data_IF_446548140843
#
_entry.id   IF_446548140843
#
_cell.length_a   1.000
_cell.length_b   1.000
_cell.length_c   1.000
_cell.angle_alpha   90.00
_cell.angle_beta   90.00
_cell.angle_gamma   90.00
#
_symmetry.space_group_name_H-M   'P 1'
#
loop_
_entity.id
_entity.type
_entity.pdbx_description
1 polymer ?
#
# COMPACT_ATOMS: atom_id res chain seq x y z
N UNK A 1 31.83 -28.54 -44.86
CA UNK A 1 32.00 -28.83 -43.26
C UNK A 1 31.89 -27.48 -42.54
N UNK A 2 30.72 -26.35 -42.69
CA UNK A 2 31.06 -24.50 -42.04
C UNK A 2 31.36 -25.17 -40.67
N UNK A 3 32.23 -24.56 -40.00
CA UNK A 3 32.47 -24.27 -38.86
C UNK A 3 31.59 -23.17 -38.09
N UNK A 4 30.69 -23.64 -37.36
CA UNK A 4 29.53 -22.78 -36.38
C UNK A 4 30.58 -21.75 -35.92
N UNK A 5 31.07 -20.56 -35.96
CA UNK A 5 31.80 -19.67 -35.08
C UNK A 5 30.89 -19.60 -33.84
N UNK A 6 31.05 -20.22 -32.84
CA UNK A 6 30.37 -19.80 -31.42
C UNK A 6 30.45 -18.28 -31.31
N UNK A 7 29.51 -17.58 -30.92
CA UNK A 7 29.34 -16.00 -30.30
C UNK A 7 29.97 -16.15 -28.75
N UNK A 8 30.61 -14.87 -28.59
CA UNK A 8 31.28 -14.90 -27.22
C UNK A 8 30.19 -15.17 -25.96
N UNK A 9 30.45 -16.18 -25.81
CA UNK A 9 29.93 -16.14 -24.20
C UNK A 9 29.67 -15.04 -23.11
N UNK A 10 28.93 -14.06 -22.91
CA UNK A 10 28.20 -13.21 -21.60
C UNK A 10 29.76 -13.52 -20.88
N UNK A 11 30.90 -13.68 -20.34
CA UNK A 11 31.36 -13.65 -19.22
C UNK A 11 30.55 -14.02 -17.50
N UNK A 12 29.38 -13.18 -17.85
CA UNK A 12 28.29 -13.07 -16.82
C UNK A 12 27.55 -14.29 -16.21
N UNK A 13 27.43 -15.16 -17.37
CA UNK A 13 26.89 -16.56 -17.31
C UNK A 13 27.63 -18.11 -17.23
N UNK A 14 27.65 -18.44 -16.11
CA UNK A 14 27.88 -20.26 -15.93
C UNK A 14 26.60 -20.70 -15.48
N UNK A 15 26.94 -21.33 -16.65
CA UNK A 15 25.75 -22.39 -16.75
C UNK A 15 26.03 -24.16 -16.64
N UNK A 16 25.21 -24.38 -15.23
CA UNK A 16 25.84 -25.98 -15.19
C UNK A 16 24.58 -26.94 -16.01
N UNK A 17 25.05 -27.58 -16.58
CA UNK A 17 24.37 -28.15 -17.37
C UNK A 17 24.68 -30.17 -16.38
N UNK A 18 23.47 -30.48 -16.18
CA UNK A 18 22.93 -31.39 -15.48
C UNK A 18 23.58 -32.98 -15.99
N UNK A 19 24.32 -33.64 -14.87
CA UNK A 19 25.25 -34.81 -16.01
C UNK A 19 23.79 -35.93 -15.86
N UNK A 20 24.16 -37.33 -16.85
CA UNK A 20 23.04 -38.05 -16.63
C UNK A 20 22.53 -38.74 -15.47
N UNK A 21 23.95 -39.30 -14.61
CA UNK A 21 23.70 -39.52 -13.52
C UNK A 21 23.03 -38.88 -12.30
N UNK A 22 22.93 -37.08 -12.73
CA UNK A 22 22.30 -36.51 -11.47
C UNK A 22 20.65 -37.01 -11.74
N UNK A 23 20.47 -36.51 -13.44
CA UNK A 23 19.31 -36.93 -13.43
C UNK A 23 18.81 -38.42 -13.27
N UNK A 24 19.53 -39.11 -13.62
CA UNK A 24 19.14 -40.80 -13.00
C UNK A 24 18.57 -40.76 -11.13
N UNK A 25 19.08 -40.19 -10.48
CA UNK A 25 19.38 -39.68 -9.01
C UNK A 25 18.36 -38.61 -8.28
N UNK A 26 17.62 -38.86 -10.02
CA UNK A 26 16.22 -37.78 -9.59
C UNK A 26 16.20 -36.11 -9.33
N UNK A 27 17.61 -35.46 -9.50
CA UNK A 27 17.39 -34.50 -9.31
C UNK A 27 16.78 -33.53 -10.69
N UNK A 28 15.95 -32.83 -10.23
CA UNK A 28 15.44 -31.72 -11.17
C UNK A 28 16.20 -30.75 -11.45
N UNK A 29 16.03 -30.19 -12.68
CA UNK A 29 16.62 -28.54 -12.99
C UNK A 29 15.51 -27.96 -12.77
N UNK A 30 16.09 -27.13 -12.14
CA UNK A 30 15.05 -25.94 -11.93
C UNK A 30 15.92 -24.08 -12.74
N UNK A 31 15.84 -24.44 -14.25
CA UNK A 31 16.03 -23.17 -15.01
C UNK A 31 14.87 -22.29 -14.76
N UNK A 32 15.95 -20.66 -14.21
CA UNK A 32 14.43 -19.55 -14.15
C UNK A 32 15.03 -18.60 -15.38
N UNK A 33 15.74 -18.69 -16.09
CA UNK A 33 16.14 -17.63 -17.03
C UNK A 33 15.88 -18.68 -18.28
N UNK A 34 15.48 -17.82 -19.63
CA UNK A 34 15.41 -18.02 -20.77
C UNK A 34 16.00 -17.21 -21.78
N UNK A 35 16.04 -18.13 -23.01
CA UNK A 35 17.12 -17.19 -24.16
C UNK A 35 16.20 -17.75 -25.08
N UNK A 36 16.00 -16.41 -26.15
CA UNK A 36 15.26 -16.74 -27.26
C UNK A 36 16.34 -15.83 -28.61
N UNK A 37 16.48 -16.68 -29.26
CA UNK A 37 17.58 -15.97 -30.34
C UNK A 37 17.39 -16.44 -32.18
N UNK A 38 17.56 -16.18 -32.71
CA UNK A 38 17.56 -16.98 -34.40
C UNK A 38 16.50 -16.02 -35.10
N UNK A 39 16.72 -14.98 -35.26
CA UNK A 39 15.23 -13.77 -35.89
C UNK A 39 14.02 -14.09 -35.39
N UNK A 40 13.53 -14.64 -34.75
CA UNK A 40 12.23 -14.90 -34.45
C UNK A 40 11.39 -13.68 -34.70
N UNK A 41 10.23 -13.85 -35.36
CA UNK A 41 9.04 -13.00 -35.51
C UNK A 41 7.82 -13.53 -34.73
N UNK A 42 7.80 -14.26 -34.37
CA UNK A 42 6.31 -14.88 -33.30
C UNK A 42 6.90 -15.79 -32.35
N UNK A 43 6.44 -15.32 -31.43
CA UNK A 43 6.45 -16.38 -29.98
C UNK A 43 5.56 -17.03 -29.79
N UNK A 44 5.39 -18.36 -28.99
CA UNK A 44 4.27 -19.53 -28.83
C UNK A 44 3.48 -18.69 -27.98
N UNK A 45 2.15 -19.19 -27.39
CA UNK A 45 1.43 -19.19 -25.98
C UNK A 45 1.95 -19.49 -24.84
N UNK A 46 2.62 -20.92 -25.43
CA UNK A 46 2.79 -21.76 -24.47
C UNK A 46 4.11 -21.59 -23.67
N UNK A 47 5.08 -19.99 -24.20
CA UNK A 47 6.10 -19.47 -22.99
C UNK A 47 5.03 -19.05 -22.11
N UNK A 48 4.28 -18.43 -22.23
CA UNK A 48 3.30 -17.24 -21.33
C UNK A 48 3.10 -18.15 -19.87
N UNK A 49 2.79 -19.83 -20.18
CA UNK A 49 2.74 -20.57 -19.15
C UNK A 49 3.59 -21.22 -18.23
N UNK A 50 5.35 -20.81 -18.53
CA UNK A 50 6.31 -20.59 -17.77
C UNK A 50 6.42 -19.60 -16.70
N UNK A 51 5.41 -20.09 -15.92
CA UNK A 51 5.54 -18.89 -14.73
C UNK A 51 6.37 -18.89 -13.57
N UNK A 52 7.30 -19.98 -13.57
CA UNK A 52 8.72 -19.87 -12.88
C UNK A 52 9.93 -19.39 -13.59
N UNK A 53 9.77 -18.58 -14.55
CA UNK A 53 10.68 -17.42 -15.16
C UNK A 53 11.08 -16.41 -13.88
N UNK A 54 12.38 -15.97 -14.15
CA UNK A 54 12.94 -15.17 -13.72
C UNK A 54 13.10 -14.00 -14.38
N UNK A 55 13.85 -14.66 -15.36
CA UNK A 55 14.40 -13.75 -16.71
C UNK A 55 14.12 -14.46 -18.16
N UNK A 56 14.15 -13.45 -19.15
CA UNK A 56 13.50 -13.55 -20.71
C UNK A 56 14.17 -12.77 -21.52
N UNK A 57 15.32 -13.17 -22.07
CA UNK A 57 16.31 -12.59 -23.39
C UNK A 57 15.52 -13.11 -24.41
N UNK A 58 14.88 -12.14 -25.30
CA UNK A 58 14.28 -12.44 -26.42
C UNK A 58 15.10 -10.86 -27.40
N UNK A 59 16.21 -10.38 -26.89
CA UNK A 59 17.00 -9.49 -27.46
C UNK A 59 17.24 -10.38 -28.89
N UNK A 60 17.67 -9.41 -30.05
CA UNK A 60 18.30 -9.81 -31.23
C UNK A 60 16.99 -10.68 -32.39
N UNK A 61 16.14 -10.19 -32.50
CA UNK A 61 14.92 -10.76 -32.73
C UNK A 61 13.97 -9.68 -33.92
N UNK A 62 12.93 -10.21 -34.69
CA UNK A 62 12.10 -9.97 -35.69
C UNK A 62 10.74 -9.49 -35.03
N UNK A 63 10.69 -9.41 -33.74
CA UNK A 63 9.48 -9.62 -33.12
C UNK A 63 8.92 -8.30 -33.20
N UNK A 64 7.49 -8.23 -33.93
CA UNK A 64 7.14 -6.66 -34.27
C UNK A 64 5.76 -6.44 -33.44
N UNK A 65 5.40 -7.60 -32.49
CA UNK A 65 4.36 -6.93 -30.96
C UNK A 65 5.27 -8.20 -30.05
N UNK A 66 4.27 -7.49 -28.37
CA UNK A 66 4.65 -8.48 -27.69
C UNK A 66 3.35 -8.92 -27.42
N UNK A 67 2.41 -10.08 -27.22
CA UNK A 67 0.97 -10.05 -26.48
C UNK A 67 0.45 -9.88 -25.28
N UNK A 68 -0.48 -9.19 -24.78
CA UNK A 68 -0.82 -9.02 -23.33
C UNK A 68 -0.36 -10.02 -22.42
N UNK A 69 -0.56 -11.39 -22.77
CA UNK A 69 -0.30 -12.85 -22.14
C UNK A 69 1.26 -12.52 -21.41
N UNK A 70 2.30 -11.58 -21.83
CA UNK A 70 3.43 -11.99 -21.13
C UNK A 70 2.94 -11.19 -19.91
N UNK A 71 2.02 -10.77 -19.31
CA UNK A 71 2.52 -10.55 -17.85
C UNK A 71 1.80 -11.78 -17.23
N UNK A 72 1.48 -13.06 -17.76
CA UNK A 72 1.06 -14.13 -17.11
C UNK A 72 2.67 -14.75 -16.45
N UNK A 73 3.73 -14.25 -16.42
CA UNK A 73 5.04 -14.50 -15.96
C UNK A 73 4.69 -13.73 -14.55
N UNK A 74 4.43 -13.66 -13.42
CA UNK A 74 4.44 -13.10 -12.33
C UNK A 74 5.23 -13.00 -11.34
N UNK A 75 6.67 -13.79 -11.65
CA UNK A 75 7.69 -13.81 -11.25
C UNK A 75 8.75 -13.30 -12.38
N UNK A 76 8.87 -12.34 -12.89
CA UNK A 76 9.91 -11.92 -14.12
C UNK A 76 10.48 -10.81 -13.64
N UNK A 77 11.55 -10.60 -13.01
CA UNK A 77 12.58 -9.77 -12.51
C UNK A 77 13.34 -9.13 -13.93
N UNK A 78 13.33 -9.50 -15.01
CA UNK A 78 14.67 -9.18 -15.88
C UNK A 78 13.61 -9.68 -17.30
N UNK A 79 13.56 -8.67 -18.00
CA UNK A 79 12.93 -8.77 -19.50
C UNK A 79 14.26 -8.08 -20.44
N UNK A 80 14.31 -8.75 -21.52
CA UNK A 80 15.24 -8.03 -22.55
C UNK A 80 14.15 -8.30 -23.95
N UNK A 81 14.22 -7.64 -24.50
CA UNK A 81 13.14 -7.23 -25.41
C UNK A 81 13.98 -5.77 -26.92
N UNK A 82 15.29 -5.85 -25.98
CA UNK A 82 15.93 -4.81 -27.36
C UNK A 82 16.45 -5.35 -28.94
N UNK A 83 16.67 -4.61 -29.72
CA UNK A 83 16.93 -4.82 -31.18
C UNK A 83 15.59 -5.64 -31.63
N UNK A 84 14.64 -5.08 -31.67
CA UNK A 84 13.21 -5.98 -32.16
C UNK A 84 12.74 -4.56 -33.31
N UNK A 85 11.52 -4.90 -33.57
CA UNK A 85 10.20 -4.16 -34.50
C UNK A 85 9.51 -3.82 -33.71
N UNK A 86 9.29 -3.75 -32.08
CA UNK A 86 8.36 -3.48 -31.37
C UNK A 86 7.46 -2.10 -32.34
N UNK A 87 6.63 -1.78 -32.43
CA UNK A 87 5.92 -0.29 -32.38
C UNK A 87 5.12 -0.07 -31.56
N UNK A 88 4.64 -0.74 -30.56
CA UNK A 88 4.06 -0.49 -28.90
C UNK A 88 4.22 -1.87 -28.15
N UNK A 89 3.88 -1.44 -26.72
CA UNK A 89 3.99 -2.31 -26.02
C UNK A 89 2.69 -2.76 -25.12
N UNK A 90 2.06 -3.73 -24.74
CA UNK A 90 0.92 -4.05 -24.34
C UNK A 90 0.69 -3.50 -22.83
N UNK A 91 -0.38 -2.75 -22.25
CA UNK A 91 -1.00 -2.77 -21.20
C UNK A 91 -0.74 -2.77 -20.20
N UNK A 92 -0.96 -4.48 -20.27
CA UNK A 92 -0.71 -5.26 -19.04
C UNK A 92 0.86 -5.81 -19.30
N UNK A 93 1.40 -5.33 -19.99
CA UNK A 93 3.03 -5.07 -19.30
C UNK A 93 3.06 -4.22 -17.90
N UNK A 94 2.46 -3.15 -17.23
CA UNK A 94 2.54 -2.78 -16.01
C UNK A 94 1.93 -3.63 -14.92
N UNK A 95 0.97 -4.73 -15.39
CA UNK A 95 0.89 -5.61 -13.84
C UNK A 95 2.19 -6.39 -13.73
N UNK A 96 3.05 -6.57 -14.01
CA UNK A 96 4.13 -7.08 -14.12
C UNK A 96 5.33 -6.45 -12.81
N UNK A 97 4.74 -6.19 -11.72
CA UNK A 97 5.29 -5.50 -10.64
C UNK A 97 6.49 -5.85 -10.10
N UNK A 98 7.10 -7.31 -10.55
CA UNK A 98 8.31 -7.74 -9.71
C UNK A 98 9.38 -7.31 -11.04
N UNK A 99 9.22 -6.72 -11.89
CA UNK A 99 9.78 -6.56 -12.84
C UNK A 99 11.45 -5.47 -12.24
N UNK A 100 12.66 -5.54 -12.39
CA UNK A 100 13.75 -4.96 -12.14
C UNK A 100 14.60 -3.77 -13.58
N UNK A 101 14.64 -4.92 -14.42
CA UNK A 101 14.90 -4.53 -15.21
C UNK A 101 13.79 -4.91 -16.62
N UNK A 102 14.01 -3.89 -17.62
CA UNK A 102 13.24 -3.58 -18.51
C UNK A 102 13.77 -3.01 -20.01
N UNK A 103 14.53 -4.01 -20.87
CA UNK A 103 15.38 -3.30 -21.82
C UNK A 103 14.79 -3.70 -23.16
N UNK A 104 14.34 -2.39 -23.39
CA UNK A 104 13.63 -2.10 -24.91
C UNK A 104 14.35 -1.29 -25.79
N UNK A 105 15.56 -1.00 -26.05
CA UNK A 105 17.08 -0.34 -26.87
C UNK A 105 16.58 -0.45 -28.20
N UNK A 106 16.53 0.33 -29.06
CA UNK A 106 16.55 0.07 -30.66
C UNK A 106 15.45 -0.83 -30.88
N UNK A 107 14.25 -0.19 -30.85
CA UNK A 107 13.55 -0.88 -31.79
C UNK A 107 12.33 0.47 -32.03
N UNK A 108 11.30 0.21 -32.54
CA UNK A 108 10.19 1.55 -33.61
C UNK A 108 9.32 1.99 -32.26
N UNK A 109 9.45 2.13 -31.36
CA UNK A 109 8.23 2.57 -29.90
C UNK A 109 7.72 4.11 -30.27
N UNK A 110 6.97 4.62 -30.36
CA UNK A 110 6.20 6.12 -30.89
C UNK A 110 5.89 6.78 -29.62
N UNK A 111 5.13 5.73 -28.58
CA UNK A 111 4.71 6.04 -27.61
C UNK A 111 4.61 4.42 -26.94
N UNK A 112 4.49 5.22 -25.11
CA UNK A 112 4.61 3.67 -24.39
C UNK A 112 3.41 3.37 -23.58
N UNK A 113 2.69 2.83 -23.45
CA UNK A 113 1.72 2.78 -22.44
C UNK A 113 1.81 3.28 -20.73
N UNK A 114 1.41 4.34 -20.52
CA UNK A 114 1.22 4.97 -19.12
C UNK A 114 0.99 3.66 -17.75
N UNK A 115 0.62 2.36 -17.86
CA UNK A 115 0.52 1.35 -17.00
C UNK A 115 1.82 1.25 -17.29
N UNK A 116 3.25 1.22 -17.36
CA UNK A 116 4.03 1.14 -17.28
C UNK A 116 4.53 2.00 -16.21
N UNK A 117 3.96 3.24 -15.50
CA UNK A 117 4.09 3.83 -14.48
C UNK A 117 4.05 3.08 -13.17
N UNK A 118 3.01 1.84 -13.24
CA UNK A 118 3.07 1.02 -11.98
C UNK A 118 3.99 0.00 -11.89
N UNK A 119 5.14 0.21 -12.68
CA UNK A 119 6.27 -0.88 -12.40
C UNK A 119 7.07 0.01 -11.34
N UNK A 120 6.55 0.17 -10.31
CA UNK A 120 7.51 0.86 -9.00
C UNK A 120 8.47 0.28 -8.52
N UNK A 121 8.52 -1.16 -8.87
CA UNK A 121 10.16 -1.94 -8.36
C UNK A 121 10.83 -1.34 -9.22
N UNK A 122 10.32 -1.25 -10.69
CA UNK A 122 11.30 -0.78 -11.87
C UNK A 122 12.70 -0.28 -11.95
N UNK A 123 14.13 -0.50 -11.52
CA UNK A 123 15.21 -0.01 -11.48
C UNK A 123 15.92 0.72 -12.57
N UNK A 124 15.71 0.13 -13.53
CA UNK A 124 16.57 -0.18 -15.15
C UNK A 124 15.42 -0.23 -16.27
N UNK A 125 15.08 1.20 -17.16
CA UNK A 125 14.59 0.99 -18.37
C UNK A 125 15.48 1.58 -19.28
N UNK A 126 15.45 0.27 -20.32
CA UNK A 126 16.10 1.00 -21.73
C UNK A 126 15.35 1.05 -22.73
N UNK A 127 15.77 2.82 -23.49
CA UNK A 127 14.79 3.05 -24.39
C UNK A 127 15.38 3.73 -25.69
N UNK A 128 16.87 3.87 -25.00
CA UNK A 128 17.88 4.08 -26.08
C UNK A 128 17.41 3.62 -27.75
N UNK A 129 17.33 4.41 -28.59
CA UNK A 129 17.37 3.86 -30.06
C UNK A 129 15.95 3.99 -30.75
N UNK A 130 14.85 3.93 -29.68
CA UNK A 130 13.42 4.21 -30.13
C UNK A 130 13.05 6.31 -30.37
N UNK A 131 12.13 5.91 -31.54
CA UNK A 131 11.01 7.33 -31.90
C UNK A 131 10.43 7.68 -31.25
N UNK A 132 10.55 7.93 -30.13
CA UNK A 132 10.33 8.31 -29.00
C UNK A 132 9.92 9.85 -29.05
N UNK A 133 8.87 10.27 -28.76
CA UNK A 133 8.80 11.65 -28.39
C UNK A 133 9.49 12.78 -28.19
N UNK A 134 9.94 13.53 -28.16
CA UNK A 134 10.51 14.43 -27.10
C UNK A 134 10.19 14.72 -25.26
N UNK A 135 9.10 14.77 -25.39
CA UNK A 135 8.55 15.27 -24.08
C UNK A 135 8.91 14.13 -22.98
N UNK A 136 8.83 12.66 -24.07
CA UNK A 136 9.13 11.55 -22.75
C UNK A 136 10.56 11.05 -22.72
N UNK A 137 11.48 11.71 -23.96
CA UNK A 137 12.93 11.57 -24.07
C UNK A 137 13.71 12.75 -23.10
N UNK A 138 12.87 13.75 -22.87
CA UNK A 138 13.71 14.75 -21.83
C UNK A 138 13.58 14.69 -20.41
N UNK A 139 11.89 13.76 -20.26
CA UNK A 139 12.05 13.24 -18.81
C UNK A 139 13.06 12.36 -18.73
N UNK A 140 13.29 11.45 -19.46
CA UNK A 140 13.98 9.75 -19.32
C UNK A 140 15.80 10.25 -19.31
N UNK A 141 15.93 11.72 -19.85
CA UNK A 141 17.28 12.30 -19.72
C UNK A 141 17.69 12.42 -18.66
N UNK A 142 17.26 12.98 -17.66
CA UNK A 142 17.09 14.03 -16.67
C UNK A 142 17.67 12.71 -15.92
N UNK A 143 18.49 13.01 -14.37
CA UNK A 143 19.35 12.52 -13.67
C UNK A 143 18.19 11.73 -12.55
N UNK A 144 18.02 10.40 -12.45
CA UNK A 144 17.06 9.25 -12.10
C UNK A 144 15.54 9.53 -13.29
N UNK A 145 16.19 9.33 -14.39
CA UNK A 145 14.99 9.24 -15.69
C UNK A 145 14.30 8.26 -15.58
N UNK A 146 14.84 7.43 -15.28
CA UNK A 146 13.89 6.18 -15.26
C UNK A 146 12.75 6.20 -14.02
N UNK A 147 12.81 6.62 -12.71
CA UNK A 147 11.88 6.31 -11.79
C UNK A 147 11.13 8.14 -12.56
N UNK A 148 11.80 9.24 -12.64
CA UNK A 148 10.95 10.12 -13.17
C UNK A 148 9.99 10.04 -13.94
N UNK A 149 10.34 9.41 -15.18
CA UNK A 149 9.53 8.81 -16.19
C UNK A 149 8.18 7.99 -15.96
N UNK A 150 8.48 6.81 -15.24
CA UNK A 150 7.64 5.70 -14.40
C UNK A 150 6.08 7.07 -13.80
N UNK A 151 6.91 7.25 -12.50
CA UNK A 151 6.62 8.57 -11.61
C UNK A 151 5.47 9.58 -13.01
N UNK A 152 5.75 10.12 -13.59
CA UNK A 152 5.20 11.28 -15.05
C UNK A 152 3.99 9.87 -15.67
N UNK A 153 4.41 8.78 -15.65
CA UNK A 153 3.05 7.73 -16.53
C UNK A 153 2.36 7.54 -15.74
N UNK A 154 2.60 7.36 -14.09
CA UNK A 154 1.57 6.73 -13.52
C UNK A 154 0.78 7.83 -13.00
N UNK A 155 0.93 9.18 -12.91
CA UNK A 155 -0.12 10.77 -12.19
C UNK A 155 -0.45 10.48 -13.72
N UNK A 156 -0.31 10.98 -15.19
CA UNK A 156 -1.19 10.75 -15.97
C UNK A 156 -1.71 9.21 -16.35
N UNK A 157 -1.87 8.87 -15.38
CA UNK A 157 -2.57 7.30 -16.02
C UNK A 157 -3.85 7.88 -16.10
N UNK A 158 -4.84 7.38 -17.03
CA UNK A 158 -6.20 8.05 -16.68
C UNK A 158 -6.93 6.87 -15.86
N UNK A 159 -7.78 7.11 -14.89
CA UNK A 159 -8.34 6.05 -13.68
C UNK A 159 -9.75 6.47 -14.93
N UNK A 160 -10.48 5.14 -15.30
CA UNK A 160 -11.99 5.20 -14.82
C UNK A 160 -12.58 5.37 -13.89
N UNK A 161 -13.02 6.29 -12.99
CA UNK A 161 -13.64 5.69 -11.66
C UNK A 161 -14.82 4.52 -11.72
N UNK A 162 -14.67 3.72 -12.05
CA UNK A 162 -15.15 2.27 -11.55
C UNK A 162 -16.50 2.87 -10.19
N UNK A 163 -17.31 2.54 -10.09
CA UNK A 163 -18.43 2.54 -8.97
C UNK A 163 -17.33 1.59 -7.99
N UNK A 164 -16.73 2.23 -6.99
CA UNK A 164 -16.19 1.34 -5.80
C UNK A 164 -17.59 0.61 -5.24
N UNK A 165 -17.68 -1.10 -5.19
CA UNK A 165 -18.44 -1.75 -4.32
C UNK A 165 -19.05 -1.71 -3.16
N UNK A 166 -19.43 -1.73 -2.70
CA UNK A 166 -20.28 -0.67 -1.21
C UNK A 166 -19.70 -2.38 -0.17
N UNK A 167 -19.12 -1.98 0.46
CA UNK A 167 -18.70 -3.26 1.77
C UNK A 167 -20.25 -4.12 1.90
N UNK A 168 -20.05 -5.17 2.35
CA UNK A 168 -21.61 -5.83 2.36
C UNK A 168 -21.41 -6.05 4.42
N UNK A 169 -22.70 -5.76 5.00
CA UNK A 169 -22.97 -5.87 6.09
C UNK A 169 -23.39 -7.47 6.07
N UNK A 170 -22.56 -8.22 7.56
CA UNK A 170 -22.66 -9.59 7.83
C UNK A 170 -23.21 -9.82 9.14
N UNK A 171 -24.56 -10.54 8.84
CA UNK A 171 -25.58 -10.61 10.51
C UNK A 171 -24.60 -11.60 10.99
N UNK A 172 -24.06 -11.36 12.05
CA UNK A 172 -23.66 -12.37 13.18
C UNK A 172 -24.89 -13.14 13.68
N UNK A 173 -25.91 -13.07 14.72
CA UNK A 173 -26.38 -12.83 15.40
C UNK A 173 -27.41 -11.94 15.83
N UNK A 174 -28.76 -12.56 15.41
CA UNK A 174 -30.34 -11.78 15.17
C UNK A 174 -30.67 -10.95 16.81
N UNK A 175 -30.92 -10.01 16.96
CA UNK A 175 -31.14 -8.97 18.06
C UNK A 175 -32.47 -10.11 19.14
N UNK A 176 -31.67 -9.71 20.38
CA UNK A 176 -33.09 -10.52 21.29
C UNK A 176 -33.74 -9.22 21.56
N UNK A 177 -35.23 -9.15 21.23
CA UNK A 177 -36.24 -8.90 21.46
C UNK A 177 -36.56 -8.80 23.12
N UNK A 178 -36.41 -9.69 23.70
CA UNK A 178 -36.89 -9.63 25.13
C UNK A 178 -35.90 -9.39 25.96
N UNK A 179 -34.87 -8.69 25.67
CA UNK A 179 -33.94 -8.60 26.80
C UNK A 179 -33.93 -6.94 26.27
N UNK A 180 -34.07 -6.12 27.49
CA UNK A 180 -33.87 -4.54 27.35
C UNK A 180 -32.16 -4.29 27.01
N UNK A 181 -31.47 -4.19 26.10
CA UNK A 181 -30.53 -3.93 24.84
C UNK A 181 -29.88 -2.57 24.11
N UNK A 182 -29.30 -1.90 24.89
CA UNK A 182 -28.45 -0.73 23.76
C UNK A 182 -27.79 -1.49 22.80
N UNK A 183 -27.95 -0.95 21.56
CA UNK A 183 -27.14 -1.18 20.50
C UNK A 183 -26.80 -0.10 20.01
N UNK A 184 -25.30 -0.32 19.58
CA UNK A 184 -24.63 0.86 19.08
C UNK A 184 -23.72 -0.29 18.00
N UNK A 185 -23.07 0.96 17.14
CA UNK A 185 -22.13 0.66 16.03
C UNK A 185 -21.06 1.20 16.61
N UNK A 186 -19.42 0.26 16.13
CA UNK A 186 -17.91 0.71 16.79
C UNK A 186 -17.60 0.68 15.13
N UNK A 187 -16.88 2.30 15.25
CA UNK A 187 -16.06 1.91 13.83
C UNK A 187 -14.20 2.27 14.47
N UNK A 188 -13.30 1.56 13.89
CA UNK A 188 -12.05 1.35 14.01
C UNK A 188 -11.03 1.78 12.79
N UNK A 189 -10.69 2.76 12.87
CA UNK A 189 -9.69 2.67 11.76
C UNK A 189 -8.59 3.98 11.44
N UNK A 190 -7.34 3.14 11.02
CA UNK A 190 -6.31 4.02 10.89
C UNK A 190 -6.40 5.04 9.33
N UNK A 191 -5.75 5.95 9.68
CA UNK A 191 -6.15 6.85 8.46
C UNK A 191 -5.09 7.19 7.63
N UNK A 192 -3.89 6.37 7.93
CA UNK A 192 -2.64 6.97 7.18
C UNK A 192 -1.94 8.45 6.78
N UNK A 193 -1.57 8.72 8.64
CA UNK A 193 -1.31 10.40 8.20
C UNK A 193 -0.52 10.75 6.99
N UNK A 194 -0.42 12.38 7.10
CA UNK A 194 0.24 12.36 5.65
C UNK A 194 1.42 12.54 5.55
N UNK A 195 2.45 12.52 7.06
CA UNK A 195 3.81 12.18 7.00
C UNK A 195 4.31 10.61 6.30
N UNK A 196 3.63 10.14 6.79
CA UNK A 196 3.89 8.08 6.40
C UNK A 196 3.16 8.13 4.70
N UNK A 197 2.27 8.94 4.18
CA UNK A 197 2.00 8.38 2.84
C UNK A 197 2.54 9.08 1.88
N UNK A 198 3.66 8.82 1.95
CA UNK A 198 5.24 8.79 0.70
C UNK A 198 5.09 7.51 -0.49
N UNK A 199 5.46 8.45 -1.47
CA UNK A 199 5.98 7.27 -2.28
C UNK A 199 7.04 6.53 -2.15
N UNK A 200 7.84 6.17 -1.33
CA UNK A 200 8.66 5.83 -0.82
C UNK A 200 8.22 4.08 -0.14
N UNK A 201 7.01 4.36 0.32
CA UNK A 201 6.45 3.37 1.45
C UNK A 201 5.14 2.71 0.35
N UNK A 202 4.59 3.47 -0.35
CA UNK A 202 2.70 3.77 -1.88
C UNK A 202 3.90 4.16 -3.14
N UNK A 203 4.91 3.85 -3.63
CA UNK A 203 5.10 4.18 -5.01
C UNK A 203 4.28 3.56 -5.85
N UNK A 204 3.04 2.70 -5.80
CA UNK A 204 2.78 2.29 -6.95
C UNK A 204 1.00 2.92 -6.63
N UNK A 205 0.74 4.07 -5.76
CA UNK A 205 -0.26 5.23 -5.85
C UNK A 205 -0.04 6.10 -6.18
N UNK A 206 -0.40 6.72 -7.39
CA UNK A 206 -0.35 8.32 -7.99
C UNK A 206 -0.15 9.13 -6.93
N UNK A 207 0.61 10.14 -7.41
CA UNK A 207 1.22 11.28 -6.59
C UNK A 207 -0.18 12.32 -6.15
N UNK A 208 -0.96 12.63 -6.53
CA UNK A 208 -2.05 13.06 -6.91
C UNK A 208 -3.14 12.21 -5.56
N UNK A 209 -3.12 10.75 -5.58
CA UNK A 209 -4.40 10.19 -5.32
C UNK A 209 -3.36 10.32 -4.01
N UNK A 210 -1.87 10.09 -3.43
CA UNK A 210 -1.60 10.17 -2.26
C UNK A 210 -1.83 11.34 -1.22
N UNK A 211 -2.15 12.41 -2.43
CA UNK A 211 -1.96 14.25 -1.44
C UNK A 211 -3.14 14.27 -0.36
N UNK A 212 -3.02 14.39 0.79
CA UNK A 212 -3.72 15.33 1.64
C UNK A 212 -5.28 15.46 1.36
N UNK A 213 -5.05 16.63 0.65
CA UNK A 213 -6.00 16.97 0.08
C UNK A 213 -6.68 16.37 -0.75
N UNK A 214 -6.48 14.73 -1.45
CA UNK A 214 -6.90 14.36 -2.50
C UNK A 214 -7.63 13.68 -1.56
N UNK A 215 -6.75 12.37 -0.39
CA UNK A 215 -7.36 11.36 0.61
C UNK A 215 -8.32 11.68 1.60
N UNK A 216 -8.13 12.90 2.17
CA UNK A 216 -8.98 13.48 3.16
C UNK A 216 -10.57 13.61 3.00
N UNK A 217 -10.85 13.91 1.89
CA UNK A 217 -12.09 13.64 1.28
C UNK A 217 -12.96 12.10 1.05
N UNK A 218 -12.16 11.33 0.57
CA UNK A 218 -12.41 9.75 1.11
C UNK A 218 -12.66 8.89 2.25
N UNK A 219 -11.34 9.68 3.08
CA UNK A 219 -11.10 8.84 4.21
C UNK A 219 -12.71 9.76 5.60
N UNK A 220 -13.18 11.16 5.05
CA UNK A 220 -14.13 12.03 6.04
C UNK A 220 -15.54 11.18 5.02
N UNK A 221 -15.66 10.35 3.73
CA UNK A 221 -16.60 10.09 3.25
C UNK A 221 -16.75 8.59 3.81
N UNK A 222 -15.74 8.05 3.78
CA UNK A 222 -15.86 6.32 4.57
C UNK A 222 -16.06 6.23 6.00
N UNK A 223 -15.76 7.28 6.80
CA UNK A 223 -16.03 7.78 8.35
C UNK A 223 -17.89 8.28 8.32
N UNK A 224 -17.90 9.29 7.46
CA UNK A 224 -19.46 9.57 7.63
C UNK A 224 -20.44 8.79 6.77
N UNK A 225 -20.05 7.98 5.73
CA UNK A 225 -20.93 7.04 5.58
C UNK A 225 -21.42 5.54 6.14
N UNK A 226 -19.93 4.78 7.31
CA UNK A 226 -20.24 4.09 8.22
C UNK A 226 -21.00 4.49 9.15
N UNK A 227 -21.19 5.93 9.39
CA UNK A 227 -22.14 6.52 10.50
C UNK A 227 -22.09 5.33 12.16
N UNK A 228 -20.62 5.72 12.56
CA UNK A 228 -20.78 4.65 13.55
C UNK A 228 -21.05 5.91 14.90
N UNK A 229 -21.99 4.80 16.02
CA UNK A 229 -21.89 5.39 17.45
C UNK A 229 -20.58 5.78 17.98
N UNK A 230 -19.80 5.14 17.52
CA UNK A 230 -18.40 5.27 18.80
C UNK A 230 -17.32 5.00 17.15
N UNK A 231 -15.93 6.15 16.62
CA UNK A 231 -15.43 6.22 16.06
C UNK A 231 -13.99 6.39 16.91
N UNK A 232 -13.53 5.30 16.88
CA UNK A 232 -12.04 5.44 17.21
C UNK A 232 -11.00 4.91 16.00
N UNK A 233 -9.84 6.20 15.73
CA UNK A 233 -8.78 6.42 14.73
C UNK A 233 -7.21 6.91 15.21
N UNK A 234 -7.03 6.16 14.32
CA UNK A 234 -5.17 6.42 14.52
C UNK A 234 -4.67 6.85 13.38
N UNK A 235 -3.50 7.66 13.41
CA UNK A 235 -3.06 8.19 12.62
C UNK A 235 -3.47 9.51 12.68
N UNK A 236 -4.15 10.15 13.52
CA UNK A 236 -4.83 11.37 13.17
C UNK A 236 -3.97 12.35 13.61
N UNK A 237 -3.28 13.07 12.70
CA UNK A 237 -2.45 14.50 13.03
C UNK A 237 -3.01 15.54 13.93
N UNK A 238 -2.22 16.49 14.58
CA UNK A 238 -2.41 17.39 15.99
C UNK A 238 -3.63 18.27 14.98
N UNK A 239 -3.53 18.86 14.10
CA UNK A 239 -3.75 20.09 13.37
C UNK A 239 -4.77 19.60 12.52
N UNK A 240 -5.02 17.99 11.68
CA UNK A 240 -6.26 17.88 11.21
C UNK A 240 -7.18 17.36 11.88
N UNK A 241 -6.74 16.97 13.21
CA UNK A 241 -7.99 16.71 14.46
C UNK A 241 -9.03 17.83 14.46
N UNK A 242 -8.21 18.83 14.88
CA UNK A 242 -8.54 20.50 15.34
C UNK A 242 -9.78 20.68 14.09
N UNK A 243 -9.14 20.85 12.65
CA UNK A 243 -9.75 21.85 11.81
C UNK A 243 -10.47 20.87 11.17
N UNK A 244 -10.14 19.73 10.89
CA UNK A 244 -11.41 18.70 9.71
C UNK A 244 -11.86 18.14 10.70
N UNK A 245 -11.42 16.58 11.79
CA UNK A 245 -11.99 15.59 11.85
C UNK A 245 -12.97 16.11 13.03
N UNK A 246 -13.14 16.80 13.97
CA UNK A 246 -13.38 17.42 15.10
C UNK A 246 -14.93 18.34 14.52
N UNK A 247 -14.11 19.33 14.13
CA UNK A 247 -15.19 20.19 13.17
C UNK A 247 -16.39 19.63 12.43
N UNK A 248 -15.79 18.47 11.51
CA UNK A 248 -16.97 17.99 10.62
C UNK A 248 -17.76 17.18 11.08
N UNK A 249 -16.95 16.41 12.43
CA UNK A 249 -18.07 15.20 13.29
C UNK A 249 -18.81 16.34 14.12
N UNK A 250 -18.76 17.16 14.41
CA UNK A 250 -19.85 18.39 15.65
C UNK A 250 -20.80 18.31 15.13
N UNK A 251 -20.65 18.69 13.72
CA UNK A 251 -21.83 18.79 12.82
C UNK A 251 -22.70 17.48 12.29
N UNK A 252 -22.14 16.28 12.80
CA UNK A 252 -22.94 15.37 12.44
C UNK A 252 -23.26 14.93 14.34
N UNK A 253 -23.26 15.66 15.55
CA UNK A 253 -23.84 15.17 16.54
C UNK A 253 -22.41 14.30 17.47
N UNK A 254 -21.08 14.66 17.48
CA UNK A 254 -20.49 13.95 17.72
C UNK A 254 -19.48 15.25 18.68
N UNK A 255 -18.87 14.71 19.86
CA UNK A 255 -17.82 14.89 20.77
C UNK A 255 -16.84 13.90 20.66
N UNK A 256 -15.70 14.36 21.18
CA UNK A 256 -14.10 13.61 20.47
C UNK A 256 -12.82 13.83 21.58
N UNK A 257 -12.36 13.10 21.72
CA UNK A 257 -10.99 12.90 22.49
C UNK A 257 -10.01 12.58 21.93
N UNK A 258 -9.00 13.47 22.25
CA UNK A 258 -7.71 12.95 20.77
C UNK A 258 -6.31 13.20 21.53
N UNK A 259 -4.96 12.71 21.95
CA UNK A 259 -4.20 12.97 22.08
C UNK A 259 -2.95 12.51 21.12
N UNK A 260 -2.02 13.66 20.94
CA UNK A 260 -0.51 13.16 19.80
C UNK A 260 0.02 12.11 20.44
N UNK A 261 0.96 11.65 20.07
CA UNK A 261 2.14 10.90 20.64
C UNK A 261 2.85 11.70 21.36
N UNK A 262 3.39 11.05 22.41
CA UNK A 262 4.41 11.52 23.38
C UNK A 262 5.47 12.64 23.06
N UNK A 263 6.48 12.28 21.38
CA UNK A 263 7.20 13.22 20.94
C UNK A 263 6.67 14.27 20.95
N UNK A 264 5.56 14.75 20.64
CA UNK A 264 4.52 16.53 20.67
C UNK A 264 5.42 17.31 21.49
N UNK A 265 5.79 16.70 23.07
CA UNK A 265 6.30 17.62 23.82
C UNK A 265 7.50 18.15 23.41
N UNK A 266 8.63 17.08 23.00
CA UNK A 266 10.01 17.28 22.39
C UNK A 266 9.94 18.51 21.11
N UNK A 267 9.43 18.39 20.16
CA UNK A 267 9.29 18.66 18.82
C UNK A 267 8.92 20.45 18.75
N UNK A 268 9.37 21.49 17.66
CA UNK A 268 8.86 22.54 17.54
C UNK A 268 7.14 22.68 17.47
N UNK A 269 6.73 23.99 17.31
CA UNK A 269 5.38 23.91 17.46
C UNK A 269 4.77 23.73 16.07
N UNK A 270 5.71 24.11 14.93
CA UNK A 270 5.58 23.29 13.51
C UNK A 270 5.28 22.46 13.77
N UNK A 271 6.34 21.70 13.87
CA UNK A 271 6.40 20.05 13.96
C UNK A 271 5.61 19.06 14.67
N UNK A 272 4.90 19.60 15.76
CA UNK A 272 3.78 19.51 16.64
C UNK A 272 2.73 19.51 15.85
N UNK A 273 2.34 20.20 15.24
CA UNK A 273 0.54 20.15 14.14
C UNK A 273 0.47 19.08 13.33
N UNK A 274 1.76 18.33 13.00
CA UNK A 274 2.00 16.98 11.85
C UNK A 274 2.47 15.88 12.60
N UNK A 275 2.91 15.80 13.89
CA UNK A 275 2.35 14.84 15.20
C UNK A 275 0.76 13.70 15.09
N UNK A 276 1.05 12.82 14.86
CA UNK A 276 -0.07 12.12 14.66
C UNK A 276 -0.27 11.38 16.14
N UNK A 277 -1.62 11.16 16.39
CA UNK A 277 -2.24 10.01 17.73
C UNK A 277 -3.37 9.26 17.92
N UNK A 278 -4.11 9.42 18.50
CA UNK A 278 -5.42 8.40 18.87
C UNK A 278 -6.61 9.07 18.89
N UNK A 279 -7.94 9.18 18.30
CA UNK A 279 -8.75 10.04 18.60
C UNK A 279 -9.65 9.06 19.10
N UNK A 280 -10.99 9.36 19.83
CA UNK A 280 -12.08 8.40 19.76
C UNK A 280 -13.07 9.86 20.12
N UNK A 281 -14.19 9.38 18.97
CA UNK A 281 -15.47 10.24 18.62
C UNK A 281 -16.75 9.36 19.44
N UNK A 282 -17.61 9.75 19.71
CA UNK A 282 -18.91 9.45 20.31
C UNK A 282 -20.20 10.53 19.95
N UNK A 283 -21.11 9.86 19.75
CA UNK A 283 -22.41 10.88 19.46
C UNK A 283 -22.92 11.27 21.21
N UNK A 284 -23.39 12.48 20.82
CA UNK A 284 -23.40 13.13 22.30
C UNK A 284 -25.17 12.76 22.85
N UNK A 285 -25.73 12.20 21.48
CA UNK A 285 -27.20 12.01 22.12
C UNK A 285 -27.29 10.21 22.46
N UNK A 286 -26.20 9.41 22.37
CA UNK A 286 -26.31 8.32 22.91
C UNK A 286 -25.22 8.47 24.55
N UNK A 287 -23.99 8.87 24.45
CA UNK A 287 -23.33 8.69 25.37
C UNK A 287 -22.52 10.58 25.92
N UNK A 288 -22.66 10.34 27.07
CA UNK A 288 -22.02 11.18 28.11
C UNK A 288 -20.56 10.91 28.49
N UNK A 289 -19.72 11.75 28.34
CA UNK A 289 -18.27 11.64 28.44
C UNK A 289 -17.87 11.69 29.95
N UNK A 290 -17.24 10.53 30.59
CA UNK A 290 -17.45 10.56 32.38
C UNK A 290 -16.31 11.19 32.75
N UNK A 291 -15.27 10.16 31.90
CA UNK A 291 -13.59 10.84 32.07
C UNK A 291 -12.77 10.39 30.79
N UNK A 292 -11.81 10.67 30.81
CA UNK A 292 -10.61 10.49 29.59
C UNK A 292 -9.21 9.98 30.16
N UNK A 293 -8.60 9.32 29.80
CA UNK A 293 -7.42 9.13 30.17
C UNK A 293 -6.40 9.12 28.50
N UNK A 294 -5.08 9.41 28.89
CA UNK A 294 -3.89 8.79 28.39
C UNK A 294 -3.06 8.07 28.83
N UNK A 295 -2.52 7.00 28.21
CA UNK A 295 -1.76 6.31 28.53
C UNK A 295 -0.25 6.23 27.78
N UNK A 296 0.88 6.90 28.22
CA UNK A 296 2.36 6.96 27.51
C UNK A 296 2.75 5.87 28.11
N UNK A 297 2.76 4.59 26.53
CA UNK A 297 3.31 3.24 27.23
C UNK A 297 4.80 3.35 27.61
N UNK A 298 5.63 4.68 27.16
CA UNK A 298 7.12 4.97 27.71
C UNK A 298 7.16 5.03 29.02
N UNK A 299 6.43 5.47 29.60
CA UNK A 299 6.38 6.02 31.18
C UNK A 299 5.96 4.94 31.99
N UNK A 300 5.25 4.18 31.70
CA UNK A 300 4.20 2.83 32.04
C UNK A 300 5.65 1.92 32.28
N UNK A 301 6.02 2.08 30.96
CA UNK A 301 7.30 0.74 30.78
C UNK A 301 8.56 1.54 31.94
N UNK A 302 9.04 2.89 31.86
CA UNK A 302 9.96 3.42 32.54
C UNK A 302 9.83 2.92 34.18
N UNK A 303 8.00 3.12 34.83
CA UNK A 303 7.72 3.00 36.04
C UNK A 303 7.75 1.27 36.01
N UNK A 304 8.01 0.61 35.01
CA UNK A 304 8.00 -0.68 35.14
C UNK A 304 8.89 -1.65 35.03
N UNK A 305 10.32 -0.84 34.90
CA UNK A 305 11.00 -1.70 34.17
C UNK A 305 12.36 -1.89 35.40
N UNK A 306 12.02 -2.01 36.59
CA UNK A 306 13.22 -2.59 37.71
C UNK A 306 13.80 -4.08 37.12
N UNK A 307 14.95 -3.70 37.27
CA UNK A 307 15.90 -5.19 36.99
C UNK A 307 15.95 -5.64 35.25
N UNK A 308 15.02 -5.02 34.66
CA UNK A 308 15.36 -5.38 33.15
C UNK A 308 15.72 -4.31 32.02
N UNK A 309 16.89 -4.38 31.92
CA UNK A 309 17.83 -3.42 30.62
C UNK A 309 16.71 -3.35 29.29
N UNK A 310 16.11 -4.68 28.85
CA UNK A 310 15.23 -5.02 27.88
C UNK A 310 13.88 -3.75 28.25
N UNK A 311 13.07 -3.77 29.11
CA UNK A 311 12.50 -2.54 29.36
C UNK A 311 12.65 -1.76 29.05
N UNK A 312 13.87 -1.13 29.65
CA UNK A 312 14.63 0.12 29.35
C UNK A 312 14.90 0.38 27.78
N UNK A 313 15.77 -0.32 26.92
CA UNK A 313 16.62 -0.16 25.68
C UNK A 313 15.19 -0.33 24.72
N UNK A 314 14.19 -1.13 24.41
CA UNK A 314 13.35 -1.78 23.34
C UNK A 314 12.02 -1.11 23.82
N UNK A 315 11.43 -1.25 25.28
CA UNK A 315 10.32 -0.54 25.23
C UNK A 315 9.93 0.97 26.17
N UNK A 316 10.71 1.33 26.42
CA UNK A 316 10.42 2.60 27.08
C UNK A 316 11.09 3.96 25.93
N UNK A 317 12.18 3.38 24.98
CA UNK A 317 12.57 4.22 23.89
C UNK A 317 11.29 4.39 22.91
N UNK A 318 10.16 3.78 22.58
CA UNK A 318 8.78 4.15 21.86
C UNK A 318 8.20 4.49 22.77
N UNK A 319 7.30 5.36 20.94
CA UNK A 319 6.25 6.96 21.87
C UNK A 319 5.15 6.74 21.64
N UNK A 320 4.61 5.12 21.53
CA UNK A 320 3.24 4.96 21.26
C UNK A 320 2.32 4.75 22.44
N UNK A 321 1.04 5.92 22.28
CA UNK A 321 0.24 5.89 22.86
C UNK A 321 -0.96 5.00 22.97
N UNK A 322 -1.91 4.97 24.26
CA UNK A 322 -3.71 4.80 23.71
C UNK A 322 -4.39 6.08 24.74
N UNK A 323 -5.38 5.83 24.13
CA UNK A 323 -6.36 6.88 24.52
C UNK A 323 -7.36 6.50 24.87
N UNK A 324 -8.29 6.45 25.90
CA UNK A 324 -9.57 5.50 26.88
C UNK A 324 -10.22 6.78 27.18
N UNK A 325 -12.13 6.44 26.95
CA UNK A 325 -12.53 7.20 27.46
C UNK A 325 -14.10 6.10 28.14
N UNK A 326 -14.11 7.16 29.63
CA UNK A 326 -14.93 6.64 29.72
C UNK A 326 -16.56 7.22 29.86
N UNK A 327 -17.43 6.77 29.29
CA UNK A 327 -18.70 6.96 28.72
C UNK A 327 -19.97 6.41 28.98
N UNK A 328 -20.76 7.39 29.70
CA UNK A 328 -22.20 7.12 30.15
C UNK A 328 -23.41 7.06 29.18
N UNK A 329 -23.52 5.48 29.06
CA UNK A 329 -24.59 4.84 28.11
C UNK A 329 -26.25 5.70 28.38
N UNK A 330 -26.35 6.47 27.45
CA UNK A 330 -28.23 7.20 27.99
C UNK A 330 -29.10 6.19 27.50
N UNK A 331 -29.93 6.28 28.86
CA UNK A 331 -31.26 5.25 29.60
C UNK A 331 -31.99 4.95 28.32
N UNK A 332 -32.21 5.77 27.35
CA UNK A 332 -33.20 5.91 26.27
C UNK A 332 -33.03 4.96 25.50
N UNK A 333 -31.55 4.48 25.02
CA UNK A 333 -30.76 3.00 24.21
C UNK A 333 -31.55 2.07 24.74
N UNK A 334 -31.99 2.09 25.89
CA UNK A 334 -32.75 0.32 26.21
C UNK A 334 -33.90 0.02 26.28
N UNK A 335 -34.86 1.05 25.87
CA UNK A 335 -36.05 1.02 25.58
C UNK A 335 -36.57 0.63 24.25
N UNK A 336 -37.01 -0.70 24.16
CA UNK A 336 -37.97 -1.27 23.66
C UNK A 336 -39.15 -1.53 24.25
N UNK A 337 -39.58 -0.30 24.98
CA UNK A 337 -40.91 -0.84 25.65
C UNK A 337 -40.99 -1.24 27.42
N UNK A 338 -39.94 -1.34 27.79
CA UNK A 338 -39.43 -2.06 29.45
C UNK A 338 -39.12 -0.14 30.05
N UNK A 339 -38.97 -0.51 31.45
CA UNK A 339 -38.40 0.50 32.30
C UNK A 339 -37.30 0.44 32.40
N UNK A 340 -36.40 1.58 32.17
CA UNK A 340 -35.13 1.83 31.81
C UNK A 340 -33.96 1.18 33.16
N UNK A 341 -33.19 0.96 33.21
CA UNK A 341 -32.19 0.09 34.27
C UNK A 341 -31.88 1.85 35.15
N UNK A 342 -31.97 1.08 36.58
CA UNK A 342 -32.15 1.84 37.40
C UNK A 342 -30.53 3.05 37.85
N UNK A 343 -29.55 1.87 37.67
CA UNK A 343 -28.18 2.09 37.76
C UNK A 343 -27.46 2.75 36.47
N UNK A 344 -26.85 3.55 36.38
CA UNK A 344 -25.45 4.33 35.54
C UNK A 344 -25.31 2.97 34.81
N UNK A 345 -25.23 3.35 33.29
CA UNK A 345 -24.56 2.04 32.90
C UNK A 345 -23.09 2.46 32.37
N UNK A 346 -22.38 2.58 32.22
CA UNK A 346 -20.62 3.04 32.02
C UNK A 346 -20.45 1.79 30.84
N UNK A 347 -19.34 2.59 29.58
CA UNK A 347 -19.42 1.81 28.94
C UNK A 347 -17.35 2.44 28.79
N UNK A 348 -15.90 1.37 28.61
CA UNK A 348 -14.93 2.31 28.62
C UNK A 348 -14.68 1.73 27.09
N UNK A 349 -14.34 2.90 26.55
CA UNK A 349 -13.95 2.57 25.05
C UNK A 349 -11.97 2.85 25.06
N UNK A 350 -11.52 2.15 24.23
CA UNK A 350 -9.94 2.27 24.52
C UNK A 350 -9.75 2.25 22.80
N UNK A 351 -8.28 3.30 22.73
CA UNK A 351 -8.21 3.07 21.19
C UNK A 351 -6.49 3.16 21.28
N UNK A 352 -5.40 2.24 20.95
CA UNK A 352 -4.33 2.31 20.91
C UNK A 352 -3.76 2.04 19.53
N UNK A 353 -2.54 2.93 19.52
CA UNK A 353 -1.35 2.17 18.34
C UNK A 353 -0.15 1.73 18.58
N UNK A 354 0.00 0.38 17.97
CA UNK A 354 1.06 0.20 18.78
C UNK A 354 2.25 0.28 17.90
N UNK A 355 3.60 -0.15 18.13
CA UNK A 355 4.65 -0.02 17.34
C UNK A 355 4.88 -1.18 16.22
N UNK A 356 5.10 -0.55 14.78
CA UNK A 356 4.98 -0.83 14.01
C UNK A 356 6.10 -2.22 13.43
N UNK A 357 7.34 -2.21 14.18
CA UNK A 357 8.42 -2.62 13.30
C UNK A 357 8.38 -4.55 14.20
N UNK A 358 8.69 -5.42 13.08
CA UNK A 358 8.67 -6.77 13.14
C UNK A 358 9.76 -7.35 13.64
N UNK A 359 10.44 -6.47 13.65
CA UNK A 359 12.19 -6.81 14.01
C UNK A 359 12.01 -6.48 15.76
#
# INVERSE_FOLDING_TARGET
MPKEKYDHLDPRRCYTIMSAEEAAGGKKSHWAELEISGRVRSLSSSLWTLTHLTALHINDNNLTRIPPDIAKLPNLVYLNLSSNKLRSLPAELGNMVTLRELLLNNNLLRVLPYELGRLFQLQTLGLKGNPLSQDILNIYQEPDGTRKLLNYMLDNLAVHPEQLPQRPWITLKERDQMIPTAVFTVMCYNVLCDKYATRQLYGYCPSWALSWEYRKKGIMEEITSCDADIISLQEVETEQYYTLFLETLRDRGYDGYFCPKSRAKLVSEQERKHVDGCAIFFKTEKFSLVQKHTVEFNQVAMANSEGSEVMLNRVMTKDNIGVAVLLEVNKDMFSAGMKPPQERQLILVANAHMHWDPE
#
